data_IF_843140407250
#
_entry.id   IF_843140407250
#
_cell.length_a   1.000
_cell.length_b   1.000
_cell.length_c   1.000
_cell.angle_alpha   90.00
_cell.angle_beta   90.00
_cell.angle_gamma   90.00
#
_symmetry.space_group_name_H-M   'P 1'
#
loop_
_entity.id
_entity.type
_entity.pdbx_description
1 polymer ?
#
# COMPACT_ATOMS: atom_id res chain seq x y z
N UNK A 1 19.85 -30.07 4.53
CA UNK A 1 18.39 -29.53 4.59
C UNK A 1 18.64 -28.91 4.85
N UNK A 2 17.17 -27.78 3.84
CA UNK A 2 17.31 -26.58 4.18
C UNK A 2 17.07 -26.09 5.63
N UNK A 3 17.47 -24.41 6.35
CA UNK A 3 16.73 -24.52 7.57
C UNK A 3 15.43 -24.18 7.02
N UNK A 4 14.32 -24.63 8.36
CA UNK A 4 13.35 -24.07 8.26
C UNK A 4 13.05 -22.54 8.79
N UNK A 5 12.97 -21.64 7.91
CA UNK A 5 12.92 -20.35 8.20
C UNK A 5 12.50 -19.95 9.26
N UNK A 6 13.08 -19.29 10.47
CA UNK A 6 12.37 -18.99 11.15
C UNK A 6 11.56 -18.15 11.47
N UNK A 7 10.45 -18.21 12.26
CA UNK A 7 9.48 -17.10 12.16
C UNK A 7 10.29 -15.58 12.44
N UNK A 8 10.55 -14.81 11.46
CA UNK A 8 10.48 -13.78 11.44
C UNK A 8 10.21 -12.69 11.87
N UNK A 9 10.39 -11.73 13.22
CA UNK A 9 9.01 -11.00 13.74
C UNK A 9 8.68 -10.30 12.37
N UNK A 10 7.95 -9.49 12.68
CA UNK A 10 7.03 -8.38 11.81
C UNK A 10 7.79 -7.33 11.98
N UNK A 11 8.59 -6.52 10.66
CA UNK A 11 9.12 -5.44 11.38
C UNK A 11 8.70 -4.26 11.82
N UNK A 12 9.37 -3.63 12.45
CA UNK A 12 9.07 -2.91 13.74
C UNK A 12 8.03 -1.47 12.94
N UNK A 13 7.96 -1.32 11.68
CA UNK A 13 7.56 -0.20 11.36
C UNK A 13 6.50 -0.85 10.80
N UNK A 14 5.85 -2.02 10.88
CA UNK A 14 4.44 -2.18 11.20
C UNK A 14 3.62 -2.95 12.16
N UNK A 15 4.00 -2.61 12.92
CA UNK A 15 3.76 -3.21 14.82
C UNK A 15 2.92 -1.89 15.10
N UNK A 16 1.90 -1.87 15.06
CA UNK A 16 0.65 -1.12 15.91
C UNK A 16 0.20 -0.38 15.00
N UNK A 17 0.26 -0.32 13.55
CA UNK A 17 -0.17 0.12 12.62
C UNK A 17 -1.65 -0.44 12.65
N UNK A 18 -2.64 0.30 12.06
CA UNK A 18 -3.91 0.31 11.55
C UNK A 18 -3.95 -0.03 9.68
N UNK A 19 -4.63 -1.33 9.60
CA UNK A 19 -5.00 -1.54 8.65
C UNK A 19 -5.28 0.02 7.02
N UNK A 20 -6.00 0.76 8.01
CA UNK A 20 -6.36 2.16 7.17
C UNK A 20 -5.08 2.92 7.26
N UNK A 21 -4.17 3.41 7.98
CA UNK A 21 -3.20 4.06 7.71
C UNK A 21 -1.65 3.38 6.47
N UNK A 22 -1.90 1.66 7.01
CA UNK A 22 -1.25 1.11 5.94
C UNK A 22 -1.50 1.62 4.98
N UNK A 23 -3.09 1.20 4.40
CA UNK A 23 -3.43 0.92 2.93
C UNK A 23 -3.17 3.06 2.52
N UNK A 24 -3.35 3.57 3.44
CA UNK A 24 -3.28 4.98 2.89
C UNK A 24 -1.73 5.86 2.51
N UNK A 25 -1.06 4.52 3.15
CA UNK A 25 0.63 4.72 2.97
C UNK A 25 1.06 4.10 1.41
N UNK A 26 0.64 3.26 1.77
CA UNK A 26 0.53 2.06 0.27
C UNK A 26 0.40 3.06 -0.77
N UNK A 27 -1.06 3.55 -0.66
CA UNK A 27 -1.96 4.56 -1.79
C UNK A 27 -0.27 5.97 -2.27
N UNK A 28 -0.18 6.35 -1.68
CA UNK A 28 0.75 7.48 -1.36
C UNK A 28 2.10 7.09 -1.85
N UNK A 29 2.68 6.30 -1.72
CA UNK A 29 3.91 5.60 -2.07
C UNK A 29 4.01 5.25 -3.51
N UNK A 30 2.48 4.56 -3.87
CA UNK A 30 2.48 3.95 -5.27
C UNK A 30 2.13 5.11 -6.21
N UNK A 31 1.30 6.51 -5.73
CA UNK A 31 0.77 7.40 -6.25
C UNK A 31 2.66 8.18 -6.55
N UNK A 32 3.43 8.29 -5.71
CA UNK A 32 4.81 9.32 -5.89
C UNK A 32 5.86 8.19 -6.70
N UNK A 33 5.51 7.07 -6.58
CA UNK A 33 6.04 6.00 -7.33
C UNK A 33 6.16 5.73 -9.26
N UNK A 34 4.70 6.37 -9.20
CA UNK A 34 4.15 6.41 -10.28
C UNK A 34 3.85 7.93 -11.08
N UNK A 35 4.45 9.00 -10.42
CA UNK A 35 4.26 10.23 -10.69
C UNK A 35 3.19 10.61 -10.93
N UNK A 36 2.59 10.66 -9.95
CA UNK A 36 0.67 10.96 -10.00
C UNK A 36 0.06 10.38 -10.88
N UNK A 37 0.52 8.95 -11.84
CA UNK A 37 -0.50 8.50 -12.81
C UNK A 37 -1.03 7.45 -12.11
N UNK A 38 -2.05 7.52 -11.87
CA UNK A 38 -3.26 6.82 -11.28
C UNK A 38 -3.30 5.37 -11.57
N UNK A 39 -3.07 5.06 -12.90
CA UNK A 39 -3.77 3.87 -13.86
C UNK A 39 -2.41 2.56 -13.16
N UNK A 40 -0.78 3.48 -13.56
CA UNK A 40 -0.12 2.91 -12.84
C UNK A 40 0.27 2.29 -11.55
N UNK A 41 -0.34 3.29 -10.69
CA UNK A 41 -0.60 3.20 -8.97
C UNK A 41 -1.16 1.57 -9.11
N UNK A 42 -2.36 2.04 -9.68
CA UNK A 42 -3.66 1.01 -9.48
C UNK A 42 -3.15 -0.61 -9.84
N UNK A 43 -2.47 -0.71 -11.06
CA UNK A 43 -1.91 -1.82 -11.27
C UNK A 43 -0.78 -2.37 -10.37
N UNK A 44 0.27 -1.16 -9.76
CA UNK A 44 1.18 -1.74 -8.72
C UNK A 44 0.52 -2.16 -7.48
N UNK A 45 -0.63 -1.27 -6.97
CA UNK A 45 -1.71 -2.07 -5.80
C UNK A 45 -2.24 -3.24 -6.34
N UNK A 46 -2.42 -3.78 -7.04
CA UNK A 46 -3.13 -5.00 -8.06
C UNK A 46 -4.90 -4.61 -7.40
N UNK A 47 -5.42 -3.18 -7.76
CA UNK A 47 -6.66 -3.09 -7.65
C UNK A 47 -7.05 -2.51 -8.98
N UNK A 48 -8.69 -1.98 -8.84
CA UNK A 48 -9.22 -1.30 -10.30
C UNK A 48 -8.84 0.14 -10.25
N UNK A 49 -8.45 0.88 -11.28
CA UNK A 49 -8.34 2.59 -11.17
C UNK A 49 -9.77 2.53 -10.24
N UNK A 50 -10.50 2.76 -10.57
CA UNK A 50 -11.94 2.84 -9.78
C UNK A 50 -11.70 2.76 -8.20
N UNK A 51 -11.02 1.57 -7.78
CA UNK A 51 -10.87 1.40 -6.54
C UNK A 51 -9.84 2.37 -5.79
N UNK A 52 -9.23 2.44 -6.68
CA UNK A 52 -7.77 3.71 -6.27
C UNK A 52 -8.03 4.88 -6.43
N UNK A 53 -9.07 5.38 -6.91
CA UNK A 53 -9.92 7.02 -7.49
C UNK A 53 -10.85 6.99 -5.94
N UNK A 54 -11.52 5.98 -5.53
CA UNK A 54 -12.13 6.06 -4.52
C UNK A 54 -11.72 6.11 -2.69
N UNK A 55 -10.48 5.43 -2.86
CA UNK A 55 -10.15 5.46 -2.03
C UNK A 55 -9.07 6.48 -1.93
N UNK A 56 -8.87 7.36 -2.67
CA UNK A 56 -8.11 8.81 -2.75
C UNK A 56 -9.15 9.72 -2.52
N UNK A 57 -10.29 9.58 -2.91
CA UNK A 57 -11.75 10.52 -2.09
C UNK A 57 -11.61 10.28 -0.83
N UNK A 58 -11.92 9.04 -0.28
CA UNK A 58 -11.71 8.70 1.18
C UNK A 58 -11.11 9.19 2.05
N UNK A 59 -9.95 9.37 1.73
CA UNK A 59 -8.92 9.23 2.27
C UNK A 59 -8.36 11.08 2.29
N UNK A 60 -8.93 12.31 1.26
CA UNK A 60 -8.75 12.94 1.11
C UNK A 60 -7.13 13.46 0.81
N UNK A 61 -6.68 12.68 -0.46
CA UNK A 61 -5.45 12.34 -0.74
C UNK A 61 -5.22 13.54 -1.84
N UNK A 62 -6.51 14.46 -2.48
CA UNK A 62 -6.55 14.48 -3.88
C UNK A 62 -6.42 16.37 -3.15
#
# INVERSE_FOLDING_TARGET
GRPCAAAQPLPTRLRGLDLRSLEREAIVRSLEAAGGNRTVAARALGISVRTLRNKIRRYDLA
#
